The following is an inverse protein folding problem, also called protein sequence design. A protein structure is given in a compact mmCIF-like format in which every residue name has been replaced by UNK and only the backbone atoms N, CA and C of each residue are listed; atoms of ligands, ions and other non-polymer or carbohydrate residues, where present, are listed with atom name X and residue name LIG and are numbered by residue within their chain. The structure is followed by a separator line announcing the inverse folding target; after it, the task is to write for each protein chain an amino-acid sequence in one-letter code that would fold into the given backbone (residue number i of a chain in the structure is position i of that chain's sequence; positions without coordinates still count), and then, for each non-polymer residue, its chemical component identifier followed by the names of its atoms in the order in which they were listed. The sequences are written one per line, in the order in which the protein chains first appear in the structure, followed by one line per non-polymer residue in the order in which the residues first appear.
data_IF_944309534960
#
_entry.id   IF_944309534960
#
_cell.length_a   1.000
_cell.length_b   1.000
_cell.length_c   1.000
_cell.angle_alpha   90.00
_cell.angle_beta   90.00
_cell.angle_gamma   90.00
#
_symmetry.space_group_name_H-M   'P 1'
#
loop_
_entity.id
_entity.type
_entity.pdbx_description
1 polymer ?
#
# COMPACT_ATOMS: atom_id res chain seq x y z
N UNK A 1 -26.92 26.70 -22.09
CA UNK A 1 -25.09 27.01 -21.33
C UNK A 1 -25.57 25.83 -20.79
N UNK A 2 -24.65 25.19 -20.99
CA UNK A 2 -24.46 23.52 -20.11
C UNK A 2 -23.23 23.68 -19.62
N UNK A 3 -23.31 23.63 -18.56
CA UNK A 3 -22.23 23.56 -17.32
C UNK A 3 -21.25 22.46 -17.63
N UNK A 4 -20.19 23.01 -17.50
CA UNK A 4 -18.74 21.93 -18.32
C UNK A 4 -18.03 21.63 -16.34
N UNK A 5 -18.19 20.61 -16.09
CA UNK A 5 -17.90 19.83 -15.13
C UNK A 5 -16.74 19.85 -15.12
N UNK A 6 -15.70 20.12 -14.08
CA UNK A 6 -14.25 19.98 -13.21
C UNK A 6 -14.16 18.66 -13.76
N UNK A 7 -13.60 17.31 -14.73
CA UNK A 7 -13.18 16.63 -14.01
C UNK A 7 -11.96 16.40 -14.28
N UNK A 8 -11.33 15.43 -13.67
CA UNK A 8 -9.69 15.10 -13.59
C UNK A 8 -8.97 16.52 -12.62
N UNK A 9 -9.19 16.06 -11.66
CA UNK A 9 -8.39 17.06 -10.63
C UNK A 9 -7.69 15.54 -9.40
N UNK A 10 -7.75 14.41 -9.42
CA UNK A 10 -7.05 13.59 -8.83
C UNK A 10 -6.02 12.97 -8.62
N UNK A 11 -5.53 12.70 -10.37
CA UNK A 11 -4.12 12.42 -10.28
C UNK A 11 -3.53 13.99 -10.37
N UNK A 12 -4.23 14.88 -10.54
CA UNK A 12 -3.22 16.66 -10.15
C UNK A 12 -2.80 16.90 -9.08
N UNK A 13 -3.60 16.84 -8.27
CA UNK A 13 -3.66 16.86 -6.90
C UNK A 13 -2.16 16.44 -5.81
N UNK A 14 -1.81 15.38 -6.43
CA UNK A 14 -0.70 14.21 -6.00
C UNK A 14 0.61 15.10 -6.45
N UNK A 15 0.96 16.14 -7.19
CA UNK A 15 2.02 16.24 -8.38
C UNK A 15 2.39 17.89 -7.95
N UNK A 16 1.67 18.97 -7.56
CA UNK A 16 1.91 20.25 -7.45
C UNK A 16 2.74 20.60 -6.90
N UNK A 17 3.97 21.12 -7.58
CA UNK A 17 5.17 21.96 -6.41
C UNK A 17 6.71 21.18 -6.91
N UNK A 18 6.82 21.87 -8.18
CA UNK A 18 8.70 22.20 -8.22
C UNK A 18 8.93 23.51 -8.56
N UNK A 19 9.61 23.65 -7.09
CA UNK A 19 10.18 24.96 -6.87
C UNK A 19 11.84 24.59 -6.54
N UNK A 20 13.12 25.88 -6.67
CA UNK A 20 14.30 25.25 -6.83
C UNK A 20 14.92 24.96 -5.42
N UNK A 21 15.94 23.90 -5.68
CA UNK A 21 16.70 23.49 -4.74
C UNK A 21 17.40 24.03 -3.62
N UNK A 22 16.99 23.61 -2.72
CA UNK A 22 17.47 23.76 -1.29
C UNK A 22 18.20 22.79 -0.36
N UNK A 23 19.15 22.68 -0.23
CA UNK A 23 19.75 21.78 0.58
C UNK A 23 19.30 20.57 0.86
N UNK A 24 19.49 19.16 0.48
CA UNK A 24 18.55 17.64 1.02
C UNK A 24 19.15 17.30 2.25
N UNK A 25 18.19 17.98 2.67
CA UNK A 25 17.80 17.34 4.39
C UNK A 25 16.66 15.94 4.03
N UNK A 26 17.13 14.61 4.29
CA UNK A 26 16.48 13.97 4.57
C UNK A 26 15.36 13.51 4.88
N UNK A 27 14.04 13.76 4.97
CA UNK A 27 13.20 13.57 5.85
C UNK A 27 13.28 12.82 6.74
N UNK A 28 12.87 13.10 7.72
CA UNK A 28 12.80 12.22 9.11
C UNK A 28 12.38 10.68 8.48
N UNK A 29 13.08 9.94 8.90
CA UNK A 29 12.27 8.45 8.14
C UNK A 29 11.21 8.38 9.48
N UNK A 30 9.99 8.04 8.74
CA UNK A 30 8.66 7.92 9.36
C UNK A 30 8.69 6.67 10.39
N UNK A 31 9.51 5.99 10.31
CA UNK A 31 10.01 5.00 11.49
C UNK A 31 10.40 5.63 12.63
N UNK A 32 10.82 6.32 12.58
CA UNK A 32 11.44 7.15 13.94
C UNK A 32 10.46 7.71 14.89
N UNK A 33 9.29 7.65 14.34
CA UNK A 33 7.96 7.59 15.00
C UNK A 33 7.80 6.64 16.17
N UNK A 34 8.29 5.42 15.66
CA UNK A 34 7.53 4.18 16.66
C UNK A 34 9.10 3.64 16.90
N UNK A 35 8.78 2.32 18.26
CA UNK A 35 9.79 2.16 18.39
C UNK A 35 9.90 0.72 17.45
N UNK A 36 11.59 1.02 17.06
CA UNK A 36 12.04 -0.68 16.14
C UNK A 36 11.20 -1.89 16.78
N UNK A 37 11.19 -2.92 15.89
CA UNK A 37 10.57 -3.95 16.12
C UNK A 37 11.16 -5.11 16.86
N UNK A 38 12.44 -4.95 17.41
CA UNK A 38 12.96 -5.89 18.22
C UNK A 38 12.84 -4.85 19.56
N UNK A 39 12.34 -4.12 19.97
CA UNK A 39 11.61 -3.56 21.39
C UNK A 39 9.89 -3.12 21.07
N UNK A 40 9.42 -4.10 20.14
CA UNK A 40 8.01 -4.01 20.10
C UNK A 40 7.42 -4.70 20.93
N UNK A 41 6.62 -4.33 21.71
CA UNK A 41 6.10 -5.41 22.64
C UNK A 41 4.30 -5.37 21.89
N UNK A 42 4.07 -6.68 21.73
CA UNK A 42 2.84 -6.71 21.55
C UNK A 42 1.52 -6.89 22.50
N UNK A 43 0.75 -7.00 22.23
CA UNK A 43 -0.63 -6.83 23.45
C UNK A 43 -0.78 -8.33 23.96
N UNK A 44 -1.21 -7.98 25.21
CA UNK A 44 -1.23 -9.60 26.25
C UNK A 44 -2.49 -10.46 25.30
N UNK A 45 -1.92 -12.18 25.15
CA UNK A 45 -2.62 -13.18 24.60
C UNK A 45 -1.99 -13.01 23.06
N UNK A 46 -1.16 -11.68 22.33
CA UNK A 46 -0.86 -11.89 20.74
C UNK A 46 0.74 -12.53 21.18
N UNK A 47 0.99 -13.44 20.22
CA UNK A 47 2.20 -13.62 19.53
C UNK A 47 2.98 -12.39 18.85
N UNK A 48 4.16 -12.64 18.36
CA UNK A 48 5.02 -11.81 18.07
C UNK A 48 6.27 -12.12 17.22
N UNK A 49 6.51 -11.77 15.85
CA UNK A 49 7.59 -12.50 15.62
C UNK A 49 7.90 -11.45 14.13
N UNK A 50 9.48 -10.83 14.34
CA UNK A 50 10.06 -10.80 12.97
C UNK A 50 10.59 -11.37 11.96
N UNK A 51 10.12 -11.21 10.41
CA UNK A 51 10.17 -12.17 9.37
C UNK A 51 10.98 -11.49 8.29
N UNK A 52 11.87 -11.85 7.80
CA UNK A 52 12.57 -11.64 6.36
C UNK A 52 11.57 -11.66 4.95
N UNK A 53 11.06 -11.35 4.10
CA UNK A 53 10.52 -11.17 3.27
C UNK A 53 11.48 -11.22 2.19
N UNK A 54 12.03 -12.10 0.71
CA UNK A 54 12.53 -11.32 -0.04
C UNK A 54 11.76 -11.23 -1.30
N UNK A 55 11.81 -9.94 -1.83
CA UNK A 55 11.11 -9.22 -2.77
C UNK A 55 11.79 -8.89 -4.05
N UNK A 56 12.00 -9.69 -5.23
CA UNK A 56 13.16 -9.20 -5.89
C UNK A 56 14.43 -9.04 -6.33
N UNK A 57 15.03 -9.73 -4.97
CA UNK A 57 16.47 -10.05 -4.44
C UNK A 57 16.24 -8.79 -3.48
N UNK A 58 14.67 -8.10 -2.88
CA UNK A 58 15.19 -7.08 -1.85
C UNK A 58 14.59 -7.71 -0.74
N UNK A 59 15.25 -7.43 0.59
CA UNK A 59 14.50 -7.88 1.77
C UNK A 59 13.45 -6.76 2.30
N UNK A 60 12.35 -7.66 2.81
CA UNK A 60 11.30 -6.75 3.16
C UNK A 60 11.44 -7.09 4.31
N UNK A 61 11.06 -5.89 5.61
CA UNK A 61 10.84 -6.24 7.02
C UNK A 61 9.36 -6.57 7.10
N UNK A 62 9.09 -7.66 7.64
CA UNK A 62 7.60 -8.58 8.04
C UNK A 62 7.62 -8.42 9.30
N UNK A 63 6.20 -8.26 10.03
CA UNK A 63 6.24 -8.94 11.23
C UNK A 63 4.71 -9.53 11.64
N UNK A 64 4.96 -10.59 11.93
CA UNK A 64 3.89 -11.77 12.07
C UNK A 64 3.40 -11.69 13.82
N UNK A 65 1.76 -11.94 13.43
CA UNK A 65 1.14 -11.50 14.85
C UNK A 65 0.36 -12.61 15.01
N UNK A 66 -0.32 -13.11 16.05
CA UNK A 66 -1.33 -14.81 16.47
C UNK A 66 -1.73 -14.67 17.30
N UNK A 67 -2.52 -15.06 17.94
CA UNK A 67 -3.46 -15.41 19.14
C UNK A 67 -2.58 -16.37 19.44
N UNK A 68 -2.34 -16.18 21.13
CA UNK A 68 -0.85 -17.11 21.58
C UNK A 68 -1.61 -18.87 22.27
N UNK A 69 -3.16 -18.72 21.66
CA UNK A 69 -3.81 -19.45 22.59
C UNK A 69 -4.15 -20.80 21.70
N UNK A 70 -4.09 -20.74 20.46
CA UNK A 70 -4.23 -21.72 19.59
C UNK A 70 -3.78 -22.62 19.43
N UNK A 71 -4.04 -23.51 19.01
CA UNK A 71 -4.03 -25.25 19.12
C UNK A 71 -2.95 -25.85 18.25
N UNK A 72 -2.08 -24.88 17.00
CA UNK A 72 -1.18 -25.19 16.17
C UNK A 72 -2.08 -25.62 14.80
N UNK A 73 -3.18 -25.01 14.67
CA UNK A 73 -3.51 -25.20 13.37
C UNK A 73 -3.75 -24.12 12.49
N UNK A 74 -3.89 -23.98 10.89
CA UNK A 74 -3.17 -23.34 10.86
C UNK A 74 -4.64 -22.19 10.41
N UNK A 75 -3.97 -20.76 10.59
CA UNK A 75 -4.97 -19.70 10.91
C UNK A 75 -5.81 -18.87 10.09
N UNK A 76 -6.95 -18.93 9.63
CA UNK A 76 -7.15 -17.69 8.12
C UNK A 76 -6.24 -16.34 8.58
N UNK A 77 -5.82 -16.14 7.34
CA UNK A 77 -4.66 -15.09 7.40
C UNK A 77 -4.88 -14.25 6.78
N UNK A 78 -4.56 -12.54 7.25
CA UNK A 78 -4.44 -11.09 6.62
C UNK A 78 -3.23 -10.52 6.71
N UNK A 79 -3.03 -10.08 5.41
CA UNK A 79 -1.82 -9.44 4.86
C UNK A 79 -2.39 -8.01 5.34
N UNK A 80 -1.31 -7.09 5.64
CA UNK A 80 -1.14 -5.57 5.92
C UNK A 80 0.06 -4.80 5.59
N UNK A 81 -0.23 -4.19 4.32
CA UNK A 81 0.84 -2.72 4.66
C UNK A 81 0.14 -1.39 4.76
N UNK A 82 1.26 -0.65 4.90
CA UNK A 82 0.66 0.71 5.14
C UNK A 82 0.71 1.43 4.00
N UNK A 83 -0.19 2.67 4.03
CA UNK A 83 -0.57 4.07 2.59
C UNK A 83 0.82 4.64 2.48
N UNK A 84 0.68 5.46 1.68
CA UNK A 84 1.74 6.58 1.28
C UNK A 84 2.30 7.15 2.04
N UNK A 85 3.75 6.43 2.28
CA UNK A 85 5.09 7.24 3.43
C UNK A 85 4.57 7.35 4.67
N UNK A 86 3.89 5.89 4.57
CA UNK A 86 3.61 5.42 6.06
C UNK A 86 5.12 4.30 6.62
N UNK A 87 4.72 3.28 7.40
CA UNK A 87 5.41 2.20 7.72
C UNK A 87 4.73 1.51 8.29
N UNK A 88 4.96 -0.08 9.10
CA UNK A 88 4.36 -0.97 9.23
C UNK A 88 4.31 -0.76 10.84
N UNK A 89 5.00 -0.09 11.47
CA UNK A 89 5.16 0.27 13.05
C UNK A 89 3.61 0.57 13.41
N UNK A 90 3.05 1.96 12.33
CA UNK A 90 1.87 2.55 12.77
C UNK A 90 0.89 2.12 12.49
N UNK A 91 0.93 0.51 11.81
CA UNK A 91 -0.29 -0.24 12.39
C UNK A 91 0.05 -1.42 12.88
N UNK A 92 1.09 -1.66 13.45
CA UNK A 92 0.98 -3.22 14.77
C UNK A 92 -0.24 -2.79 15.61
N UNK A 93 -0.90 -1.76 15.94
CA UNK A 93 -2.30 -1.61 17.25
C UNK A 93 -3.29 -2.67 16.44
N UNK A 94 -3.51 -1.87 15.01
CA UNK A 94 -4.42 -2.63 13.94
C UNK A 94 -3.94 -4.24 13.73
N UNK A 95 -3.06 -4.68 13.55
CA UNK A 95 -2.65 -6.19 13.35
C UNK A 95 -3.16 -6.64 14.41
N UNK A 96 -2.26 -6.01 15.87
CA UNK A 96 -2.76 -7.08 17.21
C UNK A 96 -4.24 -7.42 17.46
N UNK A 97 -4.52 -5.90 17.60
CA UNK A 97 -6.33 -6.36 17.41
C UNK A 97 -6.98 -7.42 16.39
N UNK A 98 -6.82 -7.36 15.16
CA UNK A 98 -6.96 -8.39 14.41
C UNK A 98 -6.42 -10.32 14.61
N UNK A 99 -5.25 -9.97 15.35
CA UNK A 99 -5.02 -10.98 15.60
C UNK A 99 -5.69 -11.33 16.75
N UNK A 100 -5.76 -10.92 17.94
CA UNK A 100 -6.74 -11.44 19.23
C UNK A 100 -8.31 -11.58 18.59
N UNK A 101 -8.70 -11.67 17.33
CA UNK A 101 -9.71 -12.13 16.78
C UNK A 101 -9.33 -13.44 16.08
N UNK A 102 -8.50 -13.61 16.31
CA UNK A 102 -8.60 -15.25 16.01
C UNK A 102 -7.67 -15.35 14.41
N UNK A 103 -6.25 -14.48 13.70
CA UNK A 103 -6.05 -14.39 12.68
C UNK A 103 -4.81 -14.61 12.71
N UNK A 104 -4.10 -15.20 11.98
CA UNK A 104 -2.32 -14.69 11.34
C UNK A 104 -2.58 -13.56 10.68
N UNK A 105 -1.75 -12.42 11.28
CA UNK A 105 -1.71 -11.31 10.41
C UNK A 105 0.14 -10.96 9.89
N UNK A 106 0.18 -10.89 9.10
CA UNK A 106 1.43 -10.40 8.41
C UNK A 106 1.24 -9.32 7.99
N UNK A 107 1.87 -8.07 8.02
CA UNK A 107 2.04 -6.61 8.50
C UNK A 107 4.05 -6.68 8.20
N UNK A 108 3.60 -5.82 7.02
CA UNK A 108 4.99 -5.30 6.10
C UNK A 108 5.31 -3.85 5.62
N UNK A 109 6.49 -3.67 5.85
CA UNK A 109 6.82 -2.63 5.22
C UNK A 109 7.79 -2.54 4.16
N UNK A 110 7.30 -1.78 2.94
CA UNK A 110 7.55 -1.82 1.15
C UNK A 110 8.97 -1.53 1.36
N UNK A 111 9.65 -2.04 0.23
CA UNK A 111 10.74 -1.63 -0.27
C UNK A 111 11.33 -0.23 -0.30
N UNK A 112 12.33 -0.20 0.61
CA UNK A 112 12.75 1.53 0.73
C UNK A 112 12.01 1.95 1.85
N UNK A 113 11.36 1.50 2.53
CA UNK A 113 10.54 2.00 3.90
C UNK A 113 10.40 1.08 4.90
N UNK A 114 10.65 1.94 6.15
CA UNK A 114 10.35 1.44 7.49
C UNK A 114 11.81 0.77 7.87
N UNK A 115 11.96 -0.78 7.95
CA UNK A 115 12.81 -1.80 8.29
C UNK A 115 13.36 -2.55 7.54
N UNK A 116 12.53 -2.15 5.97
CA UNK A 116 13.30 -2.72 4.61
C UNK A 116 14.08 -2.36 4.41
N UNK A 117 14.77 -3.29 3.52
CA UNK A 117 16.17 -2.87 2.87
C UNK A 117 15.37 -2.13 1.08
N UNK A 118 16.21 -1.31 0.72
CA UNK A 118 15.93 -0.65 -0.68
C UNK A 118 16.41 -1.55 -1.47
N UNK A 119 15.95 -1.29 -2.77
CA UNK A 119 16.33 -1.32 -4.00
C UNK A 119 17.66 -0.68 -4.17
N UNK A 120 18.74 -1.49 -4.67
CA UNK A 120 20.11 -0.64 -5.23
C UNK A 120 19.97 -0.47 -6.46
N UNK A 121 20.77 0.73 -6.86
CA UNK A 121 20.77 1.01 -8.30
C UNK A 121 22.50 1.01 -8.38
N UNK A 122 23.35 0.36 -9.44
CA UNK A 122 24.29 0.55 -10.30
C UNK A 122 24.77 3.00 -10.29
N UNK A 123 25.92 2.79 -9.74
CA UNK A 123 26.53 4.10 -10.43
C UNK A 123 27.06 4.08 -11.15
N UNK A 124 27.42 3.10 -11.98
CA UNK A 124 28.42 3.07 -12.86
C UNK A 124 27.89 1.80 -14.04
N UNK A 125 28.89 1.77 -15.00
CA UNK A 125 28.29 0.12 -16.06
C UNK A 125 28.86 -0.87 -14.94
N UNK A 126 27.89 -2.03 -14.99
CA UNK A 126 27.96 -3.42 -14.86
C UNK A 126 28.69 -3.70 -15.99
N UNK A 127 29.82 -4.41 -15.47
CA UNK A 127 30.46 -5.67 -16.31
C UNK A 127 30.11 -6.69 -17.01
N UNK A 128 30.55 -6.80 -18.23
CA UNK A 128 29.74 -7.90 -19.26
C UNK A 128 30.17 -9.55 -18.43
N UNK A 129 28.92 -9.94 -18.60
CA UNK A 129 28.76 -11.74 -18.05
C UNK A 129 28.37 -12.13 -16.53
N UNK A 130 28.37 -12.96 -16.33
CA UNK A 130 27.56 -13.45 -15.01
C UNK A 130 28.10 -13.87 -14.11
N UNK A 131 29.46 -13.31 -14.13
CA UNK A 131 30.10 -14.07 -12.46
C UNK A 131 29.89 -12.85 -11.65
N UNK A 132 29.91 -12.59 -10.23
CA UNK A 132 29.90 -11.80 -9.25
C UNK A 132 30.75 -10.66 -9.44
N UNK A 133 30.50 -9.50 -9.36
CA UNK A 133 31.18 -8.43 -9.19
C UNK A 133 31.10 -7.41 -7.57
N UNK A 134 31.75 -6.49 -7.74
CA UNK A 134 31.92 -5.36 -6.62
C UNK A 134 31.24 -4.13 -7.61
N UNK A 135 30.67 -3.32 -6.92
CA UNK A 135 30.11 -2.31 -7.53
C UNK A 135 29.73 -0.93 -6.69
N UNK A 136 29.72 -0.08 -6.67
CA UNK A 136 29.01 1.40 -6.40
C UNK A 136 27.89 1.29 -6.41
N UNK A 137 26.57 1.11 -5.00
CA UNK A 137 25.70 1.62 -5.46
C UNK A 137 25.06 2.79 -4.74
N UNK A 138 23.29 3.16 -5.60
CA UNK A 138 22.77 3.82 -4.50
C UNK A 138 21.52 3.08 -4.12
N UNK A 139 21.19 3.20 -2.89
CA UNK A 139 20.34 2.52 -2.08
C UNK A 139 19.01 3.67 -2.65
N UNK A 140 17.86 3.16 -3.11
CA UNK A 140 16.31 3.94 -3.47
C UNK A 140 15.33 3.60 -2.27
N UNK A 141 15.68 4.64 -1.40
CA UNK A 141 14.43 4.96 0.01
C UNK A 141 13.79 5.75 -0.14
N UNK A 142 12.29 6.06 0.22
CA UNK A 142 11.74 7.25 0.15
C UNK A 142 10.70 6.87 -1.29
N UNK A 143 10.77 6.07 -1.74
CA UNK A 143 10.58 5.72 -3.23
C UNK A 143 8.94 5.28 -3.16
N UNK A 144 8.01 6.27 -3.97
CA UNK A 144 6.66 5.72 -4.59
C UNK A 144 6.67 4.59 -6.13
N UNK A 145 6.53 3.81 -5.72
CA UNK A 145 6.36 3.21 -7.43
C UNK A 145 5.37 1.88 -7.04
N UNK A 146 4.38 2.10 -7.57
CA UNK A 146 2.85 1.19 -6.87
C UNK A 146 3.48 -0.16 -7.46
N UNK A 147 4.34 -0.37 -9.28
CA UNK A 147 4.35 -1.49 -9.51
C UNK A 147 5.05 -2.75 -8.32
N UNK A 148 6.56 -1.88 -7.80
CA UNK A 148 7.26 -2.90 -6.84
C UNK A 148 6.53 -2.97 -5.43
N UNK A 149 5.66 -1.81 -5.72
CA UNK A 149 4.61 -2.26 -4.27
C UNK A 149 3.70 -3.48 -4.39
N UNK A 150 3.08 -3.23 -5.28
CA UNK A 150 1.84 -4.54 -5.64
C UNK A 150 3.03 -6.03 -5.64
N UNK A 151 4.26 -6.05 -6.35
CA UNK A 151 5.26 -7.27 -6.25
C UNK A 151 5.55 -7.36 -5.27
N UNK A 152 5.26 -6.40 -4.02
CA UNK A 152 6.00 -6.58 -2.62
C UNK A 152 4.87 -7.28 -1.74
N UNK A 153 3.56 -6.77 -2.24
CA UNK A 153 2.32 -7.90 -1.92
C UNK A 153 2.12 -9.21 -2.52
N UNK A 154 2.60 -9.38 -3.76
CA UNK A 154 2.63 -10.51 -4.41
C UNK A 154 3.76 -11.50 -3.25
N UNK A 155 4.73 -11.21 -3.23
CA UNK A 155 6.00 -11.89 -2.59
C UNK A 155 5.52 -12.01 -0.89
N UNK A 156 4.91 -10.85 -0.71
CA UNK A 156 3.94 -11.25 0.82
C UNK A 156 3.05 -12.53 0.68
N UNK A 157 2.23 -12.87 0.20
CA UNK A 157 1.35 -13.62 -0.21
C UNK A 157 2.28 -15.28 -0.42
N UNK A 158 3.43 -15.43 -1.32
CA UNK A 158 4.14 -16.23 -1.68
C UNK A 158 4.75 -16.67 -0.17
N UNK A 159 5.33 -16.01 0.13
CA UNK A 159 6.21 -16.32 1.62
C UNK A 159 5.83 -16.94 2.64
N UNK A 160 4.19 -16.39 3.06
CA UNK A 160 3.04 -17.15 3.49
C UNK A 160 2.42 -18.52 3.24
N UNK A 161 2.84 -18.68 1.86
CA UNK A 161 2.60 -19.89 1.47
C UNK A 161 3.33 -20.98 2.06
N UNK A 162 4.64 -20.66 2.60
CA UNK A 162 5.30 -21.54 3.14
C UNK A 162 5.77 -21.47 4.78
N UNK A 163 4.54 -20.26 5.36
CA UNK A 163 4.21 -20.19 6.82
C UNK A 163 3.43 -21.39 7.20
N UNK A 164 4.19 -21.98 8.34
CA UNK A 164 3.04 -23.19 8.88
C UNK A 164 1.83 -22.50 9.56
N UNK A 165 1.71 -21.64 10.14
CA UNK A 165 0.75 -21.16 10.68
C UNK A 165 -0.41 -20.69 9.35
N UNK A 166 -0.15 -20.28 8.40
CA UNK A 166 -0.90 -19.72 7.42
C UNK A 166 -1.80 -20.62 6.76
N UNK A 167 -3.24 -20.47 6.60
CA UNK A 167 -4.02 -20.88 6.10
C UNK A 167 -4.68 -20.74 4.73
N UNK A 168 -3.71 -20.43 3.96
CA UNK A 168 -3.41 -19.49 2.19
C UNK A 168 -5.15 -19.96 1.50
N UNK A 169 -6.54 -20.84 2.00
CA UNK A 169 -7.42 -21.14 1.52
C UNK A 169 -8.41 -20.21 2.49
N UNK A 170 -8.22 -19.09 2.76
CA UNK A 170 -8.91 -18.21 3.71
C UNK A 170 -7.76 -17.06 4.01
N UNK A 171 -7.02 -16.56 3.00
CA UNK A 171 -6.05 -15.36 2.97
C UNK A 171 -7.22 -14.22 2.80
N UNK A 172 -6.89 -13.08 3.33
CA UNK A 172 -7.49 -11.71 3.37
C UNK A 172 -6.69 -10.25 3.16
N UNK A 173 -6.41 -9.52 2.28
CA UNK A 173 -6.18 -8.26 2.55
C UNK A 173 -6.65 -7.05 2.60
N UNK A 174 -5.53 -6.55 3.93
CA UNK A 174 -6.15 -4.76 4.46
C UNK A 174 -5.11 -3.71 3.91
N UNK A 175 -5.80 -2.60 3.21
CA UNK A 175 -5.27 -1.48 2.72
C UNK A 175 -5.65 -0.42 2.92
N UNK A 176 -4.66 0.50 3.51
CA UNK A 176 -5.45 2.03 3.91
C UNK A 176 -4.14 2.52 3.10
N UNK A 177 -5.58 3.80 2.80
CA UNK A 177 -5.02 5.13 1.89
C UNK A 177 -4.72 4.65 0.24
N UNK A 178 -3.30 4.76 0.25
CA UNK A 178 -2.61 4.52 -1.13
C UNK A 178 -2.65 2.84 -0.93
N UNK A 179 -2.39 2.01 0.07
CA UNK A 179 -2.57 0.27 0.11
C UNK A 179 -3.72 0.28 -0.17
N UNK A 180 -4.94 0.93 -0.21
CA UNK A 180 -6.03 0.73 -0.43
C UNK A 180 -5.99 0.08 -1.82
N UNK A 181 -6.12 0.80 -2.98
CA UNK A 181 -5.72 0.84 -4.59
C UNK A 181 -4.63 -0.60 -4.57
N UNK A 182 -4.18 -0.78 -3.59
CA UNK A 182 -3.05 -1.86 -4.18
C UNK A 182 -3.91 -3.20 -3.58
N UNK A 183 -4.64 -3.30 -2.73
CA UNK A 183 -5.46 -4.74 -1.96
C UNK A 183 -6.52 -4.86 -3.30
N UNK A 184 -7.13 -3.75 -4.15
CA UNK A 184 -7.46 -4.45 -5.18
C UNK A 184 -6.95 -4.09 -6.31
N UNK A 185 -5.72 -4.43 -6.45
CA UNK A 185 -4.96 -4.22 -7.67
C UNK A 185 -4.32 -5.76 -7.55
N UNK A 186 -3.75 -6.31 -6.42
CA UNK A 186 -3.58 -8.12 -5.95
C UNK A 186 -4.54 -8.82 -5.42
N UNK A 187 -5.61 -8.25 -5.46
CA UNK A 187 -6.81 -9.29 -5.13
C UNK A 187 -7.45 -10.11 -6.81
N UNK A 188 -7.33 -8.71 -7.44
CA UNK A 188 -7.94 -8.67 -9.39
C UNK A 188 -6.96 -9.93 -9.80
N UNK A 189 -5.77 -10.07 -9.24
CA UNK A 189 -4.94 -11.41 -9.79
C UNK A 189 -4.61 -12.02 -9.26
N UNK A 190 -4.68 -12.72 -7.83
CA UNK A 190 -4.03 -13.69 -7.05
C UNK A 190 -5.43 -14.60 -6.37
N UNK A 191 -5.68 -15.36 -6.97
CA UNK A 191 -7.04 -15.89 -6.79
C UNK A 191 -7.20 -17.02 -5.69
N UNK A 192 -6.07 -16.97 -4.46
CA UNK A 192 -6.25 -17.65 -3.09
C UNK A 192 -7.14 -16.47 -2.54
N UNK A 193 -6.77 -14.81 -2.87
CA UNK A 193 -7.59 -13.78 -1.84
C UNK A 193 -8.80 -14.26 -1.95
N UNK A 194 -9.63 -14.20 -0.82
CA UNK A 194 -10.50 -14.48 -0.49
C UNK A 194 -11.51 -13.10 -0.14
N UNK A 195 -10.77 -12.41 0.93
CA UNK A 195 -11.31 -10.85 1.24
C UNK A 195 -10.56 -9.95 1.14
N UNK A 196 -10.95 -8.63 1.16
CA UNK A 196 -10.53 -7.16 0.88
C UNK A 196 -11.63 -6.54 2.02
N UNK A 197 -9.99 -5.76 2.36
CA UNK A 197 -10.66 -4.26 2.90
C UNK A 197 -9.67 -3.22 2.47
N UNK A 198 -10.58 -2.55 1.89
CA UNK A 198 -9.85 -1.10 1.51
C UNK A 198 -10.73 -0.21 1.96
N UNK A 199 -9.74 0.88 3.24
CA UNK A 199 -10.14 1.79 3.71
C UNK A 199 -9.32 3.34 2.90
N UNK A 200 -10.11 4.36 3.23
CA UNK A 200 -10.03 5.37 2.69
C UNK A 200 -9.17 5.43 1.00
N UNK A 201 -9.44 4.75 0.20
CA UNK A 201 -8.42 4.54 -0.36
C UNK A 201 -8.38 5.19 -1.71
N UNK A 202 -6.70 5.23 -2.37
CA UNK A 202 -6.33 6.27 -3.09
C UNK A 202 -5.89 5.19 -4.60
N UNK A 203 -7.43 4.90 -5.13
CA UNK A 203 -7.38 4.28 -6.39
C UNK A 203 -8.05 4.99 -7.83
N UNK A 204 -6.59 4.95 -8.35
CA UNK A 204 -6.38 5.85 -9.95
C UNK A 204 -7.57 5.19 -10.79
N UNK A 205 -7.95 6.21 -11.66
CA UNK A 205 -8.70 5.34 -12.56
C UNK A 205 -8.07 6.30 -14.39
N UNK A 206 -8.24 5.12 -14.86
CA UNK A 206 -7.94 5.40 -15.90
C UNK A 206 -8.26 6.69 -16.66
N UNK A 207 -7.18 7.61 -17.61
CA UNK A 207 -8.21 8.98 -17.76
C UNK A 207 -8.83 8.85 -19.12
N UNK A 208 -10.12 9.72 -19.50
CA UNK A 208 -10.03 9.36 -20.44
C UNK A 208 -9.84 9.47 -22.16
N UNK A 209 -10.42 8.83 -22.84
CA UNK A 209 -9.23 8.71 -23.95
C UNK A 209 -9.49 10.13 -24.64
N UNK A 210 -10.46 10.87 -24.47
CA UNK A 210 -9.93 12.28 -24.80
C UNK A 210 -10.06 13.29 -24.47
N UNK A 211 -9.10 12.86 -22.76
CA UNK A 211 -8.86 13.69 -22.17
C UNK A 211 -7.78 14.66 -22.57
N UNK A 212 -7.42 16.07 -22.44
CA UNK A 212 -6.48 16.83 -22.52
C UNK A 212 -5.56 16.57 -21.73
N UNK A 213 -4.31 16.39 -22.59
CA UNK A 213 -2.75 16.17 -21.56
C UNK A 213 -2.98 17.26 -20.73
N UNK A 214 -2.22 17.60 -18.93
CA UNK A 214 -2.24 18.05 -18.44
C UNK A 214 -0.61 18.71 -18.25
N UNK A 215 -0.34 20.01 -18.08
CA UNK A 215 1.02 20.32 -18.37
C UNK A 215 1.67 19.42 -17.33
N UNK A 216 1.27 19.03 -16.15
CA UNK A 216 1.56 18.01 -15.32
C UNK A 216 2.08 16.60 -16.04
N UNK A 217 1.30 15.99 -16.43
CA UNK A 217 0.72 14.70 -17.20
C UNK A 217 2.28 14.66 -18.28
N UNK A 218 2.30 16.28 -18.95
CA UNK A 218 3.60 16.32 -19.97
C UNK A 218 5.07 16.59 -19.28
N UNK A 219 4.88 16.91 -18.30
CA UNK A 219 6.23 17.02 -17.34
C UNK A 219 6.82 16.20 -16.73
N UNK A 220 5.97 14.91 -16.42
CA UNK A 220 6.27 13.48 -16.03
C UNK A 220 6.36 12.51 -17.24
N UNK A 221 5.84 12.48 -18.42
CA UNK A 221 6.27 12.05 -19.56
C UNK A 221 7.77 12.84 -19.81
N UNK A 222 8.08 14.30 -19.89
CA UNK A 222 9.25 14.44 -20.59
C UNK A 222 10.66 14.01 -19.27
N UNK A 223 9.91 13.72 -18.25
CA UNK A 223 11.05 13.24 -17.26
C UNK A 223 11.39 11.67 -17.50
N UNK A 224 10.25 10.90 -17.58
CA UNK A 224 9.87 9.89 -17.83
C UNK A 224 11.33 9.35 -19.57
N UNK A 225 10.98 10.33 -20.00
CA UNK A 225 11.91 10.15 -21.26
C UNK A 225 13.38 10.70 -20.74
N UNK A 226 13.47 11.66 -19.98
CA UNK A 226 15.30 11.66 -19.93
C UNK A 226 15.32 11.16 -18.83
N UNK A 227 14.83 10.53 -17.73
CA UNK A 227 15.18 8.97 -16.94
C UNK A 227 15.86 7.57 -18.36
N UNK A 228 14.35 7.75 -19.08
CA UNK A 228 15.30 6.50 -19.46
C UNK A 228 16.21 6.89 -20.86
N UNK A 229 16.77 8.05 -21.29
CA UNK A 229 17.82 8.33 -21.92
C UNK A 229 18.90 8.59 -20.89
N UNK A 230 19.00 8.31 -19.83
CA UNK A 230 20.52 8.36 -18.43
C UNK A 230 20.57 9.59 -18.48
N UNK A 231 19.45 11.06 -18.88
CA UNK A 231 20.00 12.56 -18.61
C UNK A 231 19.54 12.86 -17.05
N UNK A 232 18.71 12.00 -16.86
CA UNK A 232 18.10 12.00 -15.01
C UNK A 232 17.82 11.01 -14.58
N UNK A 233 18.44 10.73 -13.05
CA UNK A 233 18.57 10.04 -12.37
C UNK A 233 17.16 9.63 -11.52
N UNK A 234 16.51 8.73 -10.67
CA UNK A 234 15.53 8.71 -9.75
C UNK A 234 15.39 10.28 -8.93
N UNK A 235 14.43 10.64 -9.11
CA UNK A 235 14.02 11.76 -8.05
C UNK A 235 14.19 11.65 -7.18
N UNK A 236 14.74 12.77 -6.35
CA UNK A 236 14.88 12.74 -4.37
C UNK A 236 13.82 12.84 -3.57
N UNK A 237 13.84 12.28 -3.06
CA UNK A 237 12.30 11.93 -1.48
C UNK A 237 12.26 13.73 -1.12
N UNK A 238 11.07 13.89 -1.06
CA UNK A 238 10.71 15.24 -0.72
C UNK A 238 9.59 14.91 0.68
N UNK A 239 9.84 15.90 1.60
CA UNK A 239 9.23 16.40 3.05
C UNK A 239 7.85 16.10 3.01
N UNK A 240 6.94 17.05 1.85
CA UNK A 240 5.90 17.45 1.89
C UNK A 240 5.76 17.29 0.21
N UNK A 241 4.15 16.48 0.26
CA UNK A 241 4.18 16.74 -1.70
C UNK A 241 2.64 17.13 -1.31
N UNK A 242 1.73 16.31 -0.49
CA UNK A 242 0.79 17.09 -0.27
C UNK A 242 -0.09 16.61 1.21
N UNK A 243 -0.21 17.66 1.79
CA UNK A 243 -0.63 17.73 3.26
C UNK A 243 0.92 16.91 4.08
N UNK A 244 0.91 15.99 4.70
CA UNK A 244 1.76 15.67 5.50
C UNK A 244 2.56 14.02 4.83
N UNK A 245 1.94 14.35 3.65
CA UNK A 245 2.77 12.44 2.62
C UNK A 245 4.38 13.48 2.00
N UNK A 246 5.07 12.32 2.51
CA UNK A 246 6.12 11.90 1.76
C UNK A 246 6.72 11.56 1.24
N UNK A 247 8.23 11.78 0.59
CA UNK A 247 8.58 10.47 -0.16
C UNK A 247 8.81 11.08 -1.82
N UNK A 248 9.30 10.44 -2.79
CA UNK A 248 9.48 10.71 -4.22
C UNK A 248 8.51 9.86 -5.22
N UNK A 249 7.35 10.58 -5.53
CA UNK A 249 6.56 9.49 -7.09
C UNK A 249 7.36 9.27 -7.78
N UNK A 250 7.69 7.94 -8.61
CA UNK A 250 8.03 7.56 -9.07
C UNK A 250 6.89 7.79 -11.07
N UNK A 251 7.03 9.46 -10.88
CA UNK A 251 5.86 9.86 -11.77
C UNK A 251 4.89 9.31 -12.83
N UNK A 252 5.94 8.95 -14.00
CA UNK A 252 5.56 8.05 -14.89
C UNK A 252 5.30 6.68 -14.94
N UNK A 253 5.09 6.45 -13.50
CA UNK A 253 4.91 4.99 -13.21
C UNK A 253 3.25 5.19 -12.80
N UNK A 254 3.08 6.26 -11.47
CA UNK A 254 1.61 6.77 -11.19
C UNK A 254 1.12 7.02 -12.55
N UNK A 255 1.30 7.64 -13.72
CA UNK A 255 0.41 8.23 -14.87
C UNK A 255 -0.04 6.65 -15.65
N UNK A 256 0.63 5.53 -15.46
CA UNK A 256 0.06 3.92 -15.68
C UNK A 256 -0.57 3.20 -14.92
N UNK A 257 -0.78 4.09 -13.47
CA UNK A 257 -1.16 3.09 -12.28
C UNK A 257 -3.04 3.30 -12.35
N UNK A 258 -3.80 2.22 -12.35
CA UNK A 258 -5.46 2.59 -12.52
C UNK A 258 -5.31 1.39 -11.96
N UNK A 259 -6.01 1.15 -10.71
CA UNK A 259 -5.98 -0.11 -10.32
C UNK A 259 -7.49 0.27 -9.78
N UNK A 260 -8.61 1.08 -10.48
CA UNK A 260 -9.87 0.94 -10.71
C UNK A 260 -10.23 0.13 -11.87
N UNK A 261 -9.35 0.40 -12.79
CA UNK A 261 -9.70 -0.88 -13.68
C UNK A 261 -9.49 -2.21 -13.95
N UNK A 262 -8.40 -2.68 -12.63
CA UNK A 262 -8.95 -4.07 -12.03
C UNK A 262 -9.66 -4.78 -11.11
N UNK A 263 -10.64 -3.25 -10.56
CA UNK A 263 -11.82 -3.76 -9.96
C UNK A 263 -12.79 -4.63 -10.73
N UNK A 264 -13.14 -4.27 -12.00
CA UNK A 264 -14.04 -5.76 -13.09
C UNK A 264 -13.50 -6.83 -12.78
N UNK A 265 -12.55 -7.23 -12.08
CA UNK A 265 -11.72 -8.83 -12.00
C UNK A 265 -11.99 -8.90 -10.52
N UNK A 266 -12.34 -7.84 -9.77
CA UNK A 266 -12.01 -8.19 -8.19
C UNK A 266 -13.58 -9.02 -8.23
N UNK A 267 -13.29 -10.61 -7.50
CA UNK A 267 -13.99 -11.64 -7.82
C UNK A 267 -14.02 -11.63 -6.05
N UNK A 268 -12.88 -11.55 -5.14
CA UNK A 268 -12.79 -11.70 -3.97
C UNK A 268 -14.05 -10.66 -3.42
N UNK A 269 -14.96 -10.90 -1.68
CA UNK A 269 -15.32 -9.95 -1.22
C UNK A 269 -14.74 -8.59 -0.76
N UNK A 270 -15.11 -7.90 -0.97
CA UNK A 270 -14.54 -6.26 -0.79
C UNK A 270 -15.65 -5.63 0.20
N UNK A 271 -14.69 -5.41 0.96
CA UNK A 271 -15.27 -3.89 1.71
C UNK A 271 -14.88 -2.81 1.60
N UNK A 272 -15.35 -1.85 1.44
CA UNK A 272 -15.02 -0.53 1.06
C UNK A 272 -15.24 0.50 2.06
N UNK A 273 -14.28 0.92 3.16
CA UNK A 273 -14.35 2.08 3.84
C UNK A 273 -13.95 3.37 3.78
N UNK A 274 -14.47 4.77 3.52
CA UNK A 274 -14.22 5.79 3.61
C UNK A 274 -14.65 6.88 4.16
N UNK A 275 -14.03 7.55 4.42
CA UNK A 275 -14.37 9.13 5.39
C UNK A 275 -15.15 9.84 4.49
N UNK A 276 -16.21 10.17 5.37
CA UNK A 276 -17.13 11.23 4.60
C UNK A 276 -16.69 12.99 4.03
N UNK A 277 -15.85 13.43 5.11
CA UNK A 277 -15.50 14.41 4.71
C UNK A 277 -13.90 14.24 3.99
N UNK A 278 -13.80 13.42 3.47
CA UNK A 278 -12.29 13.20 2.80
C UNK A 278 -11.54 14.25 1.83
N UNK A 279 -10.31 14.98 2.21
CA UNK A 279 -9.75 16.21 1.64
C UNK A 279 -8.82 15.13 0.48
N UNK A 280 -8.10 14.55 0.88
CA UNK A 280 -6.74 13.75 -0.07
C UNK A 280 -7.81 13.43 -1.81
N UNK A 281 -8.74 12.70 -1.79
CA UNK A 281 -9.02 11.62 -2.42
C UNK A 281 -10.63 11.64 -2.26
N UNK A 282 -11.36 12.60 -3.61
CA UNK A 282 -12.73 12.21 -3.85
C UNK A 282 -13.59 10.98 -3.65
N UNK A 283 -13.99 10.36 -2.59
CA UNK A 283 -14.25 9.08 -2.89
C UNK A 283 -15.01 8.66 -3.93
N UNK A 284 -16.04 9.45 -4.97
CA UNK A 284 -16.36 8.79 -5.68
C UNK A 284 -15.76 8.68 -6.94
N UNK A 285 -14.49 9.30 -7.14
CA UNK A 285 -13.45 8.72 -8.08
C UNK A 285 -12.71 7.78 -7.64
N UNK A 286 -12.45 7.24 -6.40
CA UNK A 286 -11.80 6.52 -5.57
C UNK A 286 -12.33 5.68 -5.37
N UNK A 287 -12.99 4.79 -3.85
CA UNK A 287 -13.34 3.51 -3.16
C UNK A 287 -14.95 3.53 -3.73
N UNK A 288 -15.93 4.22 -3.88
CA UNK A 288 -16.94 4.42 -4.43
C UNK A 288 -16.89 4.09 -6.33
N UNK A 289 -16.09 3.96 -6.63
CA UNK A 289 -15.93 3.87 -8.30
C UNK A 289 -15.24 2.41 -8.63
N UNK A 290 -14.73 1.55 -7.28
CA UNK A 290 -14.34 0.50 -7.24
C UNK A 290 -15.38 -0.11 -6.51
N UNK A 291 -15.74 0.24 -5.63
CA UNK A 291 -16.76 -0.72 -5.13
C UNK A 291 -17.95 -1.00 -6.45
N UNK A 292 -18.86 0.42 -7.34
CA UNK A 292 -19.53 -0.17 -8.25
C UNK A 292 -18.90 -1.02 -9.04
N UNK A 293 -17.18 -1.33 -9.40
CA UNK A 293 -16.71 -1.95 -10.73
C UNK A 293 -16.48 -3.59 -9.74
N UNK A 294 -16.86 -3.66 -9.11
CA UNK A 294 -16.03 -5.13 -8.04
C UNK A 294 -17.31 -5.88 -8.38
N UNK A 295 -17.02 -7.26 -9.31
CA UNK A 295 -17.79 -8.31 -9.54
C UNK A 295 -18.30 -8.92 -8.37
N UNK A 296 -17.50 -9.42 -6.82
CA UNK A 296 -18.09 -10.37 -5.96
C UNK A 296 -18.67 -9.46 -5.30
N UNK A 297 -19.11 -10.36 -3.91
CA UNK A 297 -19.42 -9.83 -3.01
C UNK A 297 -18.94 -8.54 -1.96
N UNK A 298 -20.08 -7.36 -1.79
CA UNK A 298 -18.97 -6.57 -1.86
C UNK A 298 -20.17 -5.50 -0.68
N UNK A 299 -19.61 -4.42 0.26
CA UNK A 299 -19.77 -3.46 1.08
C UNK A 299 -19.15 -2.27 0.93
N UNK A 300 -19.90 -1.08 1.30
CA UNK A 300 -19.57 -0.17 0.89
C UNK A 300 -20.03 0.52 2.25
N UNK A 301 -19.25 1.44 3.17
CA UNK A 301 -19.41 2.17 4.51
C UNK A 301 -18.82 3.85 4.54
N UNK A 302 -19.29 4.15 4.77
CA UNK A 302 -19.21 5.65 4.97
C UNK A 302 -18.77 5.85 6.33
N UNK A 303 -17.69 6.61 7.34
CA UNK A 303 -17.91 6.79 8.15
C UNK A 303 -18.16 8.32 8.49
N UNK A 304 -19.13 8.48 9.33
CA UNK A 304 -19.50 9.94 9.13
C UNK A 304 -18.76 11.20 10.12
N UNK A 305 -18.78 12.32 9.57
CA UNK A 305 -17.44 13.40 10.41
C UNK A 305 -16.12 13.15 10.40
N UNK A 306 -15.88 12.34 9.42
CA UNK A 306 -14.22 12.00 9.74
C UNK A 306 -13.72 12.58 8.64
N UNK A 307 -12.33 12.94 8.13
CA UNK A 307 -11.50 13.40 7.59
C UNK A 307 -10.41 12.10 7.42
N UNK A 308 -9.84 12.10 5.97
CA UNK A 308 -8.73 11.01 5.84
C UNK A 308 -7.94 10.22 7.09
N UNK A 309 -7.10 11.22 7.66
CA UNK A 309 -6.93 10.86 8.73
C UNK A 309 -6.96 10.17 10.28
N UNK A 310 -8.86 10.75 10.08
CA UNK A 310 -9.96 10.60 11.18
C UNK A 310 -10.02 8.92 11.00
N UNK A 311 -9.31 8.08 9.93
CA UNK A 311 -9.50 6.37 10.28
C UNK A 311 -8.52 5.87 11.07
N UNK A 312 -7.33 6.79 11.61
CA UNK A 312 -6.82 5.94 12.02
C UNK A 312 -6.51 6.56 13.65
N UNK A 313 -7.09 7.46 14.06
CA UNK A 313 -7.05 7.99 15.19
C UNK A 313 -9.12 7.96 15.93
N UNK A 314 -9.56 8.55 16.06
CA UNK A 314 -11.45 8.84 16.58
C UNK A 314 -11.71 7.39 15.84
N UNK A 315 -12.17 7.02 14.81
CA UNK A 315 -12.55 6.26 14.08
C UNK A 315 -12.11 5.15 13.72
N UNK A 316 -10.74 4.73 14.42
CA UNK A 316 -9.89 3.26 14.25
C UNK A 316 -10.22 2.42 14.65
N UNK A 317 -11.30 2.64 15.79
CA UNK A 317 -11.66 1.50 16.47
C UNK A 317 -12.78 0.91 15.81
N UNK A 318 -13.86 1.94 15.40
CA UNK A 318 -15.14 1.25 14.53
C UNK A 318 -14.25 0.85 13.37
N UNK A 319 -13.12 1.31 12.42
CA UNK A 319 -12.54 0.60 11.27
C UNK A 319 -12.03 -0.65 11.00
N UNK A 320 -11.41 -0.89 12.74
CA UNK A 320 -10.80 -2.51 12.79
C UNK A 320 -11.81 -3.28 12.77
N UNK A 321 -13.02 -2.99 13.78
CA UNK A 321 -13.91 -3.88 14.08
C UNK A 321 -15.11 -3.72 12.53
N UNK A 322 -15.19 -3.15 11.62
CA UNK A 322 -15.83 -3.62 10.61
C UNK A 322 -15.10 -4.32 9.65
N UNK A 323 -13.58 -4.07 9.16
CA UNK A 323 -12.72 -5.22 9.01
C UNK A 323 -12.77 -6.49 9.71
N UNK A 324 -12.49 -6.80 10.90
CA UNK A 324 -12.79 -8.17 11.34
C UNK A 324 -14.02 -8.24 11.16
N UNK A 325 -15.31 -7.81 11.39
CA UNK A 325 -16.79 -8.83 10.75
C UNK A 325 -16.15 -9.27 9.49
N UNK A 326 -16.08 -8.00 9.01
CA UNK A 326 -15.87 -8.77 7.25
C UNK A 326 -15.08 -9.85 6.89
N UNK A 327 -13.88 -10.18 7.45
CA UNK A 327 -13.20 -10.95 7.86
C UNK A 327 -13.94 -12.36 8.45
N UNK A 328 -14.54 -12.39 9.31
CA UNK A 328 -15.19 -13.20 10.16
C UNK A 328 -16.24 -13.67 9.33
N UNK A 329 -16.83 -12.81 8.40
CA UNK A 329 -17.84 -13.59 7.43
C UNK A 329 -17.34 -14.14 6.21
N UNK A 330 -16.07 -13.76 5.99
CA UNK A 330 -15.40 -14.38 4.60
C UNK A 330 -14.27 -15.28 4.80
N UNK A 331 -13.63 -15.53 5.82
CA UNK A 331 -12.22 -15.86 6.08
C UNK A 331 -12.79 -16.91 7.20
N UNK A 332 -13.66 -17.13 7.85
CA UNK A 332 -14.23 -18.28 8.86
C UNK A 332 -15.12 -19.02 8.53
N UNK A 333 -14.78 -19.90 8.24
CA UNK A 333 -15.84 -21.21 7.79
C UNK A 333 -16.35 -21.20 8.85
N UNK A 334 -17.78 -21.35 8.50
CA UNK A 334 -19.05 -21.57 9.31
C UNK A 334 -18.82 -23.21 10.25
N UNK A 335 -18.46 -22.99 11.34
CA UNK A 335 -18.33 -24.86 11.20
C UNK A 335 -19.39 -25.12 11.50
#
# INVERSE_FOLDING_TARGET
MRSRSPLSIAVACMIMLVGPTAALCQPPDPASRFPPSGDYQPAAGVGFRVVSIISDGTRLHGELFWPRAEDGHPLPTVVMAHGWGGVAAALRRDASDIAQAGYLVLLFDYRGWGESDARVVLTGTAPAGDAPFTAEVRPLRGYIDPFEQVEDWFNANDWLAGEPMADMNRLGLRGSSYSGGHVVYVASRDPRVRAIVSQVAGIASRPEANAAETPLVRAERDRATRMARGELGYPAPREKLVGDLTGAPVGDKLLRWWPNEEAYHLTAAALFIVAENEELMRNKDNGQRAFERATGPKQFVTIPGIRHYGIYGEARAQAVKLAIDWFNQYLKVAK
#
